data_IF_748669986707
#
_entry.id   IF_748669986707
#
_cell.length_a   1.000
_cell.length_b   1.000
_cell.length_c   1.000
_cell.angle_alpha   90.00
_cell.angle_beta   90.00
_cell.angle_gamma   90.00
#
_symmetry.space_group_name_H-M   'P 1'
#
loop_
_entity.id
_entity.type
_entity.pdbx_description
1 polymer ?
#
# COMPACT_ATOMS: atom_id res chain seq x y z
N UNK A 1 12.39 5.29 -22.72
CA UNK A 1 11.90 3.74 -22.88
C UNK A 1 10.74 3.52 -24.31
N UNK A 2 10.75 2.13 -25.30
CA UNK A 2 9.62 2.16 -25.20
C UNK A 2 9.08 0.90 -25.35
N UNK A 3 7.70 0.31 -25.45
CA UNK A 3 7.77 -0.88 -25.79
C UNK A 3 8.74 -1.95 -26.59
N UNK A 4 9.14 -3.05 -25.73
CA UNK A 4 10.03 -3.81 -26.33
C UNK A 4 11.51 -3.22 -26.52
N UNK A 5 11.65 -2.53 -25.81
CA UNK A 5 13.03 -1.84 -25.65
C UNK A 5 13.72 -3.14 -24.44
N UNK A 6 14.97 -3.17 -24.33
CA UNK A 6 15.88 -4.10 -23.42
C UNK A 6 16.42 -2.88 -22.36
N UNK A 7 15.89 -3.61 -21.41
CA UNK A 7 16.76 -3.00 -20.17
C UNK A 7 17.59 -3.90 -18.89
N UNK A 8 18.51 -3.35 -18.48
CA UNK A 8 19.50 -3.89 -17.52
C UNK A 8 18.51 -3.48 -16.35
N UNK A 9 18.30 -4.87 -15.60
CA UNK A 9 18.25 -5.11 -14.27
C UNK A 9 19.05 -5.52 -13.66
N UNK A 10 19.29 -4.92 -12.29
CA UNK A 10 19.88 -5.26 -11.38
C UNK A 10 18.89 -5.39 -9.80
N UNK A 11 19.01 -6.36 -9.52
CA UNK A 11 18.25 -6.59 -7.83
C UNK A 11 19.33 -6.50 -6.64
N UNK A 12 18.31 -6.21 -5.50
CA UNK A 12 19.08 -5.78 -4.52
C UNK A 12 18.09 -5.20 -3.10
N UNK A 13 18.53 -5.08 -2.41
CA UNK A 13 17.82 -4.29 -1.17
C UNK A 13 17.18 -5.07 -0.14
N UNK A 14 16.95 -5.31 1.18
CA UNK A 14 16.54 -5.66 2.12
C UNK A 14 15.08 -5.23 2.63
N UNK A 15 14.44 -4.81 1.97
CA UNK A 15 13.08 -4.07 2.39
C UNK A 15 12.33 -4.80 2.06
N UNK A 16 11.67 -5.40 2.73
CA UNK A 16 10.34 -6.79 2.61
C UNK A 16 9.92 -7.24 3.51
N UNK A 17 8.48 -7.26 3.69
CA UNK A 17 7.88 -8.19 4.04
C UNK A 17 7.15 -9.63 4.38
N UNK A 18 8.57 -10.29 4.90
CA UNK A 18 7.71 -11.66 4.21
C UNK A 18 7.59 -12.42 5.79
N UNK A 19 6.39 -12.58 6.27
CA UNK A 19 6.22 -13.42 8.00
C UNK A 19 5.83 -14.71 7.11
N UNK A 20 6.17 -15.25 8.39
CA UNK A 20 6.64 -16.99 7.75
C UNK A 20 4.89 -17.70 9.05
N UNK A 21 5.34 -18.76 8.19
CA UNK A 21 4.51 -19.66 9.66
C UNK A 21 4.81 -19.72 10.88
N UNK A 22 3.91 -19.61 12.12
CA UNK A 22 4.11 -19.37 13.53
C UNK A 22 4.34 -18.00 13.82
N UNK A 23 5.22 -17.68 12.64
CA UNK A 23 4.76 -15.96 13.23
C UNK A 23 3.58 -15.44 13.89
N UNK A 24 3.94 -14.60 15.32
CA UNK A 24 3.03 -13.85 15.73
C UNK A 24 2.37 -12.67 15.11
N UNK A 25 0.85 -12.71 14.58
CA UNK A 25 0.62 -11.56 13.53
C UNK A 25 1.08 -10.09 14.44
N UNK A 26 1.29 -9.24 13.53
CA UNK A 26 2.05 -8.05 13.64
C UNK A 26 0.96 -6.96 12.86
N UNK A 27 0.68 -6.05 13.41
CA UNK A 27 0.31 -4.84 12.81
C UNK A 27 1.03 -3.89 12.43
N UNK A 28 0.89 -2.99 10.76
CA UNK A 28 2.05 -3.03 10.21
C UNK A 28 1.51 -1.24 10.12
N UNK A 29 2.62 -0.55 9.79
CA UNK A 29 2.25 1.16 9.66
C UNK A 29 3.50 1.37 9.16
N UNK A 30 2.71 1.67 7.16
CA UNK A 30 3.28 1.97 6.20
C UNK A 30 3.66 3.72 6.17
N UNK A 31 4.76 4.01 5.44
CA UNK A 31 4.87 5.63 5.51
C UNK A 31 5.94 6.06 4.19
N UNK A 32 4.84 6.18 3.20
CA UNK A 32 5.61 6.82 1.73
C UNK A 32 5.44 8.00 1.41
N UNK A 33 6.08 8.30 0.57
CA UNK A 33 6.23 9.53 0.24
C UNK A 33 6.70 9.38 -1.26
N UNK A 34 6.29 10.04 -2.49
CA UNK A 34 6.15 9.91 -3.67
C UNK A 34 6.47 8.52 -4.60
N UNK A 35 7.67 8.65 -4.60
CA UNK A 35 8.36 6.97 -5.53
C UNK A 35 8.34 6.22 -4.45
N UNK A 36 8.64 5.97 -3.37
CA UNK A 36 8.77 5.26 -2.01
C UNK A 36 7.29 4.57 -1.51
N UNK A 37 6.53 4.31 -2.35
CA UNK A 37 5.00 3.95 -2.32
C UNK A 37 5.58 2.93 -2.82
N UNK A 38 6.26 2.51 -3.98
CA UNK A 38 6.62 1.21 -4.74
C UNK A 38 6.58 0.03 -4.05
N UNK A 39 7.56 0.01 -3.13
CA UNK A 39 7.73 -1.42 -2.45
C UNK A 39 6.76 -1.13 -1.34
N UNK A 40 6.06 -0.33 -0.69
CA UNK A 40 4.87 -0.20 0.22
C UNK A 40 3.82 -0.98 0.01
N UNK A 41 3.15 -0.18 -1.89
CA UNK A 41 2.34 -1.20 -2.42
C UNK A 41 2.44 -2.33 -2.81
N UNK A 42 3.58 -3.08 -3.16
CA UNK A 42 4.12 -4.56 -3.27
C UNK A 42 3.77 -5.26 -1.52
N UNK A 43 4.12 -4.59 -0.97
CA UNK A 43 3.90 -5.28 0.78
C UNK A 43 2.42 -5.22 1.02
N UNK A 44 1.37 -4.12 0.59
CA UNK A 44 -0.19 -4.17 1.13
C UNK A 44 -0.53 -4.60 0.26
N UNK A 45 -0.55 -5.00 -1.22
CA UNK A 45 -0.86 -6.42 -2.03
C UNK A 45 -0.63 -7.29 -1.20
N UNK A 46 0.58 -8.08 -0.91
CA UNK A 46 0.67 -9.30 -0.28
C UNK A 46 0.04 -9.20 0.91
N UNK A 47 -0.09 -8.33 1.79
CA UNK A 47 -1.06 -8.62 2.85
C UNK A 47 -2.45 -9.10 2.63
N UNK A 48 -2.98 -8.46 1.56
CA UNK A 48 -4.37 -8.06 0.92
C UNK A 48 -4.06 -9.75 0.91
N UNK A 49 -3.48 -10.36 0.30
CA UNK A 49 -3.33 -11.62 -0.42
C UNK A 49 -3.74 -12.61 0.97
N UNK A 50 -2.37 -12.08 2.15
CA UNK A 50 -2.88 -13.23 3.20
C UNK A 50 -3.93 -12.85 3.90
N UNK A 51 -4.54 -12.20 4.31
CA UNK A 51 -5.70 -11.64 4.68
C UNK A 51 -6.87 -12.42 3.81
N UNK A 52 -6.72 -13.18 2.36
CA UNK A 52 -8.13 -13.76 1.71
C UNK A 52 -7.83 -15.27 2.36
N UNK A 53 -6.64 -15.75 2.62
CA UNK A 53 -6.41 -17.06 3.00
C UNK A 53 -7.47 -17.38 4.69
N UNK A 54 -7.79 -18.16 4.45
CA UNK A 54 -9.10 -18.18 6.08
C UNK A 54 -8.16 -19.36 6.76
N UNK A 55 -8.45 -18.31 8.19
CA UNK A 55 -7.85 -19.84 9.40
C UNK A 55 -8.22 -21.03 9.46
N UNK A 56 -7.61 -21.58 9.07
CA UNK A 56 -7.77 -23.23 9.47
C UNK A 56 -7.33 -24.17 8.25
N UNK A 57 -7.15 -23.78 6.79
CA UNK A 57 -6.29 -24.71 5.96
C UNK A 57 -4.99 -24.14 6.22
N UNK A 58 -3.90 -25.10 7.42
CA UNK A 58 -2.72 -25.14 6.75
C UNK A 58 -1.24 -23.97 7.27
N UNK A 59 -0.74 -23.92 7.73
CA UNK A 59 0.24 -23.26 7.72
C UNK A 59 0.69 -21.40 7.49
N UNK A 60 -0.69 -21.21 6.92
CA UNK A 60 -1.15 -19.44 6.84
C UNK A 60 -0.36 -18.52 7.71
N UNK A 61 0.43 -17.74 7.39
CA UNK A 61 1.00 -16.39 7.98
C UNK A 61 -0.27 -15.87 8.49
N UNK A 62 -0.26 -15.67 9.69
CA UNK A 62 -1.38 -14.43 10.38
C UNK A 62 -0.45 -13.05 10.13
N UNK A 63 -1.17 -12.04 9.57
CA UNK A 63 -1.29 -10.69 9.78
C UNK A 63 -2.31 -10.21 10.40
N UNK A 64 -1.85 -8.93 11.75
CA UNK A 64 -2.79 -7.55 12.18
C UNK A 64 -3.48 -7.04 10.95
N UNK A 65 -3.85 -6.16 11.43
CA UNK A 65 -4.13 -4.83 10.67
C UNK A 65 -2.96 -3.68 9.67
N UNK A 66 -3.16 -3.57 8.70
CA UNK A 66 -1.96 -2.62 8.06
C UNK A 66 -2.83 -0.71 7.49
N UNK A 67 -1.89 0.04 8.39
CA UNK A 67 -1.94 1.33 7.94
C UNK A 67 -0.82 2.00 7.29
N UNK A 68 -1.68 2.73 5.97
CA UNK A 68 -0.51 3.36 5.30
C UNK A 68 -0.88 4.86 5.14
N UNK A 69 0.08 5.77 5.30
CA UNK A 69 0.55 6.84 5.49
C UNK A 69 1.27 7.54 3.91
N UNK A 70 0.30 8.09 2.97
CA UNK A 70 1.01 8.34 1.84
C UNK A 70 1.35 9.64 1.84
N UNK A 71 2.06 10.73 1.28
CA UNK A 71 2.31 12.02 1.03
C UNK A 71 2.95 11.98 -0.42
N UNK A 72 2.03 13.35 -1.23
CA UNK A 72 2.56 13.83 -2.13
C UNK A 72 2.14 14.95 -2.23
N UNK A 73 2.78 15.65 -3.47
CA UNK A 73 2.41 17.38 -3.45
C UNK A 73 1.30 17.94 -3.85
N UNK A 74 0.69 17.03 -4.56
CA UNK A 74 -0.99 16.95 -5.32
C UNK A 74 -1.56 15.85 -5.37
N UNK A 75 -2.68 15.59 -5.48
CA UNK A 75 -3.70 14.29 -5.54
C UNK A 75 -3.48 13.53 -6.77
N UNK A 76 -2.71 15.04 -7.74
CA UNK A 76 -3.06 13.65 -9.09
C UNK A 76 -1.72 13.14 -9.22
N UNK A 77 -0.45 13.11 -8.39
CA UNK A 77 0.50 12.69 -8.01
C UNK A 77 0.95 11.68 -7.22
N UNK A 78 -0.27 10.79 -6.52
CA UNK A 78 -0.60 9.78 -5.97
C UNK A 78 -0.34 8.37 -7.10
N UNK A 79 0.41 7.91 -6.75
CA UNK A 79 0.86 6.43 -7.80
C UNK A 79 -0.55 5.77 -7.21
N UNK A 80 -0.92 4.82 -7.67
CA UNK A 80 -2.02 3.47 -7.09
C UNK A 80 -3.21 3.87 -6.38
N UNK A 81 -3.64 4.83 -6.05
CA UNK A 81 -4.17 5.73 -5.81
C UNK A 81 -5.53 4.94 -5.41
N UNK A 82 -6.19 4.59 -6.82
CA UNK A 82 -7.62 3.48 -7.24
C UNK A 82 -7.43 2.18 -6.42
N UNK A 83 -6.30 1.72 -6.91
CA UNK A 83 -5.90 0.54 -6.45
C UNK A 83 -5.98 0.04 -4.72
N UNK A 84 -5.12 1.43 -3.97
CA UNK A 84 -5.22 1.24 -2.54
C UNK A 84 -6.48 1.51 -2.34
N UNK A 85 -7.49 2.33 -3.12
CA UNK A 85 -9.24 2.59 -2.32
C UNK A 85 -9.44 1.11 -2.58
N UNK A 86 -9.56 0.63 -3.47
CA UNK A 86 -9.71 -0.65 -3.71
C UNK A 86 -9.80 -1.64 -2.80
N UNK A 87 -8.14 -1.57 -2.18
CA UNK A 87 -7.63 -2.38 -1.19
C UNK A 87 -9.01 -1.85 0.35
N UNK A 88 -8.72 -0.96 0.66
CA UNK A 88 -9.69 0.02 1.76
C UNK A 88 -11.08 -1.19 1.43
N UNK A 89 -11.50 -0.57 0.48
CA UNK A 89 -12.92 -1.07 0.28
C UNK A 89 -13.53 -3.17 0.64
N UNK A 90 -12.05 -3.47 0.08
CA UNK A 90 -12.42 -4.96 -0.05
C UNK A 90 -11.99 -5.22 1.51
N UNK A 91 -11.14 -4.78 1.84
CA UNK A 91 -10.47 -5.26 3.81
C UNK A 91 -10.84 -4.10 4.98
N UNK A 92 -12.36 -3.66 4.87
CA UNK A 92 -12.63 -2.43 5.73
C UNK A 92 -12.22 -3.04 7.18
N UNK A 93 -11.23 -2.37 7.82
CA UNK A 93 -10.79 -2.00 9.37
C UNK A 93 -9.36 -2.95 9.44
N UNK A 94 -8.93 -3.61 8.21
CA UNK A 94 -8.06 -4.25 8.28
C UNK A 94 -7.03 -3.61 7.68
N UNK A 95 -7.13 -2.93 6.31
CA UNK A 95 -6.27 -2.16 5.32
C UNK A 95 -6.95 -1.12 5.71
N UNK A 96 -6.26 -0.01 5.99
CA UNK A 96 -6.62 1.73 6.20
C UNK A 96 -5.50 2.31 5.44
N UNK A 97 -5.74 3.28 5.02
CA UNK A 97 -5.47 4.56 4.34
C UNK A 97 -5.05 6.05 4.68
N UNK A 98 -4.47 6.59 4.87
CA UNK A 98 -4.20 8.56 5.01
C UNK A 98 -3.73 8.79 3.76
N UNK A 99 -3.91 9.51 2.79
CA UNK A 99 -3.50 10.65 2.07
C UNK A 99 -3.05 11.28 2.45
N UNK A 100 -2.00 12.53 2.38
CA UNK A 100 -1.44 13.46 2.24
C UNK A 100 -1.11 14.23 1.61
N UNK A 101 -1.50 15.60 1.33
CA UNK A 101 -1.38 16.51 0.37
C UNK A 101 -0.21 17.87 1.26
N UNK A 102 0.62 18.01 0.15
CA UNK A 102 1.44 19.01 0.68
C UNK A 102 1.28 20.66 -0.24
N UNK A 103 1.00 20.22 -1.41
CA UNK A 103 0.53 21.58 -2.19
C UNK A 103 -0.59 20.64 -3.07
N UNK A 104 -1.53 21.27 -2.43
CA UNK A 104 -2.70 20.81 -3.48
C UNK A 104 -3.20 22.33 -4.38
N UNK A 105 -3.33 21.74 -5.54
CA UNK A 105 -3.10 23.00 -7.15
C UNK A 105 -4.50 22.64 -7.71
N UNK A 106 -4.73 21.21 -7.51
CA UNK A 106 -5.95 20.75 -8.47
C UNK A 106 -7.33 20.20 -7.24
N UNK A 107 -8.84 20.26 -8.00
CA UNK A 107 -9.84 20.05 -6.99
C UNK A 107 -9.27 18.55 -6.98
N UNK A 108 -9.68 18.38 -5.49
CA UNK A 108 -9.66 17.15 -4.54
C UNK A 108 -10.97 16.30 -5.55
N UNK A 109 -10.81 14.72 -5.95
CA UNK A 109 -11.85 13.63 -6.26
C UNK A 109 -12.50 13.31 -5.05
N UNK A 110 -13.75 13.83 -4.95
CA UNK A 110 -14.99 13.08 -4.23
C UNK A 110 -14.50 11.90 -3.24
N UNK A 111 -13.98 10.97 -3.83
CA UNK A 111 -13.33 9.51 -3.73
C UNK A 111 -12.50 9.90 -2.57
N UNK A 112 -11.44 10.58 -2.69
CA UNK A 112 -10.33 10.73 -1.94
C UNK A 112 -10.09 12.12 -0.73
N UNK A 113 -11.48 12.57 -0.76
CA UNK A 113 -12.16 13.53 0.36
C UNK A 113 -11.91 13.01 2.05
N UNK A 114 -12.76 11.71 1.87
CA UNK A 114 -12.27 10.67 3.46
C UNK A 114 -11.16 11.06 3.92
N UNK A 115 -10.13 10.67 3.19
CA UNK A 115 -9.20 9.77 2.90
C UNK A 115 -7.65 11.37 3.65
N UNK A 116 -7.92 12.18 2.80
CA UNK A 116 -6.76 13.52 2.64
C UNK A 116 -6.87 13.65 4.28
N UNK A 117 -5.39 14.36 4.48
CA UNK A 117 -5.02 15.20 5.80
C UNK A 117 -4.18 16.20 5.16
N UNK A 118 -4.21 17.76 5.64
CA UNK A 118 -3.09 18.96 5.04
C UNK A 118 -3.68 19.13 3.90
N UNK A 119 -3.97 20.54 4.01
CA UNK A 119 -5.22 21.33 3.23
C UNK A 119 -4.33 22.89 3.03
#
# INVERSE_FOLDING_TARGET
CALGSEVALRVGGDFFFDPQPGDSPVTLVLIAGGVGINPLFSILLHVADLHQYPEGKGNGCKVGTVKLYYSAKDTSELLFKKNILGLMNAFPGRIMCRFHVTQQSTRIGEELEPHITGK
#
